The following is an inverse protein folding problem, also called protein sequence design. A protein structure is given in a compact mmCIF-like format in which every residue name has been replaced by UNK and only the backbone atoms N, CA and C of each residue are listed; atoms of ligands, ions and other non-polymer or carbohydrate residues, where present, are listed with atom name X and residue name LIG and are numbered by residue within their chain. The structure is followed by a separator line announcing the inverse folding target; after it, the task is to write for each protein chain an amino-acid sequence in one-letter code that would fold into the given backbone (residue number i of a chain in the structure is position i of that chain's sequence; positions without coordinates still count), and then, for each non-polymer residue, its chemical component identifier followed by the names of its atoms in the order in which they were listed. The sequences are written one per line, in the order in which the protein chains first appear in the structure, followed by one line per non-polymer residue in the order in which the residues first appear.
data_IF_137136508266
#
_entry.id   IF_137136508266
#
_cell.length_a   1.000
_cell.length_b   1.000
_cell.length_c   1.000
_cell.angle_alpha   90.00
_cell.angle_beta   90.00
_cell.angle_gamma   90.00
#
_symmetry.space_group_name_H-M   'P 1'
#
loop_
_entity.id
_entity.type
_entity.pdbx_description
1 polymer ?
#
# COMPACT_ATOMS: atom_id res chain seq x y z
N UNK A 1 4.11 9.70 -2.88
CA UNK A 1 2.85 9.39 -1.71
C UNK A 1 3.06 9.83 -0.57
N UNK A 2 3.93 9.99 0.69
CA UNK A 2 4.29 10.10 1.65
C UNK A 2 4.41 11.37 1.66
N UNK A 3 4.70 12.35 0.85
CA UNK A 3 5.15 13.90 0.52
C UNK A 3 3.74 14.25 0.54
N UNK A 4 2.90 13.52 -0.40
CA UNK A 4 1.92 14.17 -0.28
C UNK A 4 0.51 14.13 1.33
N UNK A 5 0.67 12.95 1.84
CA UNK A 5 -0.31 12.69 3.27
C UNK A 5 0.45 13.74 3.93
N UNK A 6 1.70 14.36 4.16
CA UNK A 6 2.67 15.04 5.11
C UNK A 6 1.73 16.47 4.69
N UNK A 7 1.66 16.88 3.17
CA UNK A 7 1.09 18.21 3.02
C UNK A 7 -0.46 18.14 3.28
N UNK A 8 -1.03 17.29 3.13
CA UNK A 8 -2.61 17.33 3.22
C UNK A 8 -2.70 17.60 5.08
N UNK A 9 -2.43 16.81 6.05
CA UNK A 9 -1.69 17.06 7.59
C UNK A 9 -1.51 18.48 8.06
N UNK A 10 -0.82 18.78 7.50
CA UNK A 10 0.12 20.76 7.44
C UNK A 10 -1.68 21.14 6.55
N UNK A 11 -2.08 21.15 5.40
CA UNK A 11 -3.01 21.40 5.28
C UNK A 11 -3.91 21.61 6.53
N UNK A 12 -4.44 20.80 6.94
CA UNK A 12 -5.51 21.02 7.99
C UNK A 12 -4.69 21.69 9.15
N UNK A 13 -3.59 21.92 9.28
CA UNK A 13 -3.17 22.49 10.30
C UNK A 13 -3.20 21.44 11.49
N UNK A 14 -3.29 20.30 11.41
CA UNK A 14 -2.66 18.65 12.17
C UNK A 14 -1.45 18.15 11.55
N UNK A 15 -0.14 18.83 11.52
CA UNK A 15 0.89 18.02 11.09
C UNK A 15 1.30 16.39 11.82
N UNK A 16 1.12 15.55 11.78
CA UNK A 16 1.91 14.23 12.27
C UNK A 16 2.97 13.87 12.00
N UNK A 17 3.93 13.50 12.80
CA UNK A 17 5.01 12.98 12.71
C UNK A 17 5.38 11.37 12.41
N UNK A 18 4.40 10.80 12.17
CA UNK A 18 4.50 9.37 11.60
C UNK A 18 3.04 9.01 11.69
N UNK A 19 2.98 7.89 10.24
CA UNK A 19 1.62 7.17 10.08
C UNK A 19 1.80 5.63 10.04
N UNK A 20 0.83 4.85 10.82
CA UNK A 20 0.33 3.31 10.47
C UNK A 20 0.32 3.02 9.21
N UNK A 21 1.04 2.47 8.51
CA UNK A 21 1.13 1.98 6.82
C UNK A 21 1.23 0.24 6.68
N UNK A 22 -0.34 -0.15 5.90
CA UNK A 22 -0.01 -1.57 5.63
C UNK A 22 0.13 -1.88 3.91
N UNK A 23 1.15 -2.66 3.80
CA UNK A 23 1.96 -2.73 2.15
C UNK A 23 1.73 -4.08 2.25
N UNK A 24 1.01 -4.86 1.09
CA UNK A 24 0.98 -6.34 0.86
C UNK A 24 2.30 -6.76 0.32
N UNK A 25 3.29 -7.47 0.81
CA UNK A 25 4.53 -7.80 0.90
C UNK A 25 4.19 -9.50 -0.04
N UNK A 26 5.03 -9.34 -1.00
CA UNK A 26 5.05 -11.10 -1.47
C UNK A 26 6.31 -11.96 -0.96
N UNK A 27 4.98 -12.97 -0.43
CA UNK A 27 5.95 -14.51 0.38
C UNK A 27 6.14 -15.55 -0.59
N UNK A 28 6.11 -15.32 -1.55
CA UNK A 28 6.53 -16.75 -2.54
C UNK A 28 7.72 -17.33 -2.32
N UNK A 29 7.92 -18.31 -2.46
CA UNK A 29 9.14 -19.16 -2.15
C UNK A 29 9.26 -19.95 -3.52
N UNK A 30 10.64 -20.40 -3.93
CA UNK A 30 10.36 -21.36 -5.18
C UNK A 30 9.85 -22.42 -5.30
N UNK A 31 9.27 -23.31 -4.42
CA UNK A 31 8.41 -23.91 -4.07
C UNK A 31 6.66 -23.76 -4.59
N UNK A 32 6.38 -22.42 -4.01
CA UNK A 32 5.46 -22.04 -4.74
C UNK A 32 4.82 -21.04 -5.76
N UNK A 33 6.04 -20.79 -6.53
CA UNK A 33 6.03 -20.70 -8.29
C UNK A 33 5.51 -21.18 -8.92
N UNK A 34 4.40 -20.37 -9.50
CA UNK A 34 3.63 -21.55 -10.37
C UNK A 34 1.95 -21.82 -9.62
N UNK A 35 1.85 -22.08 -8.49
CA UNK A 35 0.14 -21.89 -7.52
C UNK A 35 -0.38 -20.68 -7.85
N UNK A 36 -1.55 -21.19 -8.63
CA UNK A 36 -2.48 -20.28 -8.39
C UNK A 36 -2.65 -19.55 -7.25
N UNK A 37 -3.30 -18.16 -7.51
CA UNK A 37 -3.50 -17.28 -5.84
C UNK A 37 -2.47 -16.57 -5.63
N UNK A 38 -3.08 -15.64 -4.59
CA UNK A 38 -2.43 -14.91 -3.93
C UNK A 38 -1.57 -15.23 -2.47
N UNK A 39 -0.53 -15.22 -2.94
CA UNK A 39 0.47 -15.42 -1.70
C UNK A 39 1.11 -14.05 -1.30
N UNK A 40 0.43 -13.24 -0.55
CA UNK A 40 1.01 -12.08 0.61
C UNK A 40 1.01 -12.48 1.86
N UNK A 41 1.72 -11.98 2.32
CA UNK A 41 1.51 -11.17 3.83
C UNK A 41 1.19 -9.64 4.09
N UNK A 42 0.64 -8.90 4.55
CA UNK A 42 0.44 -7.65 5.89
C UNK A 42 1.17 -7.40 6.23
N UNK A 43 2.72 -6.77 5.23
CA UNK A 43 3.31 -6.19 6.53
C UNK A 43 3.01 -4.37 7.18
N UNK A 44 3.28 -4.59 8.27
CA UNK A 44 2.73 -2.81 8.98
C UNK A 44 4.53 -2.22 9.72
N UNK A 45 4.10 -0.88 8.72
CA UNK A 45 4.83 -0.13 9.19
C UNK A 45 4.86 0.85 9.71
N UNK A 46 5.79 1.68 10.42
CA UNK A 46 5.25 3.18 11.30
C UNK A 46 6.24 3.86 9.96
N UNK A 47 5.31 4.25 9.20
CA UNK A 47 6.48 5.69 8.50
C UNK A 47 6.43 6.67 8.87
N UNK A 48 7.85 7.56 8.69
CA UNK A 48 8.04 8.78 8.82
C UNK A 48 7.19 9.87 8.19
N UNK A 49 6.40 10.59 8.78
CA UNK A 49 6.15 11.90 7.90
C UNK A 49 6.86 13.21 8.03
N UNK A 50 8.12 13.47 9.17
CA UNK A 50 8.37 14.70 9.55
C UNK A 50 9.67 14.81 8.61
N UNK A 51 10.02 13.65 7.37
CA UNK A 51 11.25 13.70 6.47
C UNK A 51 10.53 14.73 5.60
N UNK A 52 11.38 15.75 5.43
CA UNK A 52 10.87 16.80 4.13
C UNK A 52 11.87 16.41 2.87
N UNK A 53 13.05 16.20 2.83
CA UNK A 53 13.95 15.51 1.70
C UNK A 53 13.74 14.85 0.95
N UNK A 54 12.96 14.78 -0.09
CA UNK A 54 12.45 13.43 -0.85
C UNK A 54 13.24 12.40 -0.71
N UNK A 55 14.63 12.62 -0.76
CA UNK A 55 15.76 11.95 -1.40
C UNK A 55 16.05 11.12 0.09
N UNK A 56 16.09 11.67 0.75
CA UNK A 56 16.10 11.25 2.56
C UNK A 56 15.03 10.68 2.52
N UNK A 57 13.67 10.77 2.29
CA UNK A 57 12.29 9.86 2.69
C UNK A 57 12.54 8.70 1.86
N UNK A 58 12.98 8.49 0.54
CA UNK A 58 13.41 7.08 -0.15
C UNK A 58 14.10 6.42 0.55
N UNK A 59 15.11 7.06 0.73
CA UNK A 59 16.40 6.27 1.40
C UNK A 59 15.71 5.40 2.85
N UNK A 60 14.86 6.36 3.65
CA UNK A 60 14.04 5.53 4.99
C UNK A 60 13.51 4.69 4.46
N UNK A 61 12.58 4.45 3.77
CA UNK A 61 11.48 3.84 3.54
C UNK A 61 12.05 2.57 2.53
N UNK A 62 12.93 2.77 2.14
CA UNK A 62 13.76 1.77 1.30
C UNK A 62 14.62 0.85 2.93
N UNK A 63 15.23 0.99 3.70
CA UNK A 63 15.86 0.90 4.41
C UNK A 63 14.49 0.07 5.19
N UNK A 64 13.79 0.74 6.00
CA UNK A 64 12.13 0.41 6.90
C UNK A 64 11.78 -1.06 5.92
N UNK A 65 11.35 -0.79 4.57
CA UNK A 65 10.98 -2.16 3.94
C UNK A 65 11.72 -3.13 3.56
N UNK A 66 13.30 -3.15 3.80
CA UNK A 66 14.26 -4.01 3.58
C UNK A 66 13.90 -4.70 4.80
N UNK A 67 13.69 -4.48 6.17
CA UNK A 67 13.85 -4.89 7.26
C UNK A 67 12.84 -5.94 7.27
N UNK A 68 11.70 -5.09 7.25
CA UNK A 68 10.47 -5.92 7.24
C UNK A 68 10.71 -6.97 6.54
N UNK A 69 10.26 -6.97 5.08
CA UNK A 69 10.92 -8.36 4.37
C UNK A 69 11.56 -9.24 4.60
N UNK A 70 12.93 -8.80 5.17
CA UNK A 70 13.86 -10.00 5.94
C UNK A 70 13.43 -10.51 7.53
N UNK A 71 12.02 -10.03 8.14
CA UNK A 71 11.62 -10.82 9.47
C UNK A 71 10.89 -12.00 9.07
N UNK A 72 11.99 -13.04 10.04
CA UNK A 72 11.58 -13.85 9.66
C UNK A 72 10.01 -14.54 10.03
N UNK A 73 9.20 -13.98 10.48
CA UNK A 73 7.97 -14.38 11.17
C UNK A 73 7.22 -14.30 9.27
N UNK A 74 7.32 -14.03 8.36
CA UNK A 74 6.23 -13.81 7.27
C UNK A 74 6.47 -15.48 6.60
N UNK A 75 7.11 -16.26 6.41
CA UNK A 75 6.88 -17.60 5.68
C UNK A 75 5.78 -18.18 6.84
N UNK A 76 5.90 -18.28 8.33
CA UNK A 76 4.67 -18.60 8.82
C UNK A 76 3.53 -18.37 8.89
N UNK A 77 2.97 -17.11 8.41
CA UNK A 77 1.76 -16.38 8.49
C UNK A 77 1.09 -17.38 7.79
N UNK A 78 1.02 -17.96 6.95
CA UNK A 78 0.50 -19.25 6.52
C UNK A 78 0.00 -20.25 7.62
N UNK A 79 0.78 -21.09 8.08
CA UNK A 79 0.59 -21.69 9.80
C UNK A 79 -0.03 -20.98 10.25
N UNK A 80 0.02 -19.80 10.78
CA UNK A 80 -0.74 -19.19 11.92
C UNK A 80 -2.29 -18.86 11.44
N UNK A 81 -2.28 -18.38 10.43
CA UNK A 81 -3.82 -17.87 9.68
C UNK A 81 -4.63 -19.45 9.84
N UNK A 82 -3.62 -20.88 9.32
CA UNK A 82 -4.46 -21.84 9.44
C UNK A 82 -4.72 -22.34 10.85
N UNK A 83 -4.16 -22.28 11.92
CA UNK A 83 -4.09 -22.72 13.68
C UNK A 83 -5.44 -21.51 14.02
N UNK A 84 -5.61 -20.43 13.68
CA UNK A 84 -6.29 -19.10 13.64
C UNK A 84 -8.01 -19.65 13.16
N UNK A 85 -7.91 -19.77 11.76
CA UNK A 85 -9.11 -20.92 11.47
C UNK A 85 -9.48 -21.83 11.92
N UNK A 86 -9.05 -22.71 12.63
CA UNK A 86 -9.24 -23.59 13.33
C UNK A 86 -9.90 -23.28 14.67
N UNK A 87 -9.85 -22.13 15.29
CA UNK A 87 -10.54 -21.58 16.34
C UNK A 87 -11.93 -21.30 16.30
N UNK A 88 -12.47 -21.18 14.85
CA UNK A 88 -13.89 -20.87 14.22
C UNK A 88 -13.87 -19.65 13.56
N UNK A 89 -15.10 -18.98 13.34
CA UNK A 89 -15.03 -17.95 12.89
C UNK A 89 -15.61 -16.57 13.32
N UNK A 90 -15.78 -16.81 14.89
CA UNK A 90 -16.05 -15.25 15.64
C UNK A 90 -14.34 -15.00 16.03
N UNK A 91 -13.31 -16.39 16.47
CA UNK A 91 -12.53 -15.54 16.91
C UNK A 91 -11.88 -15.41 16.26
N UNK A 92 -11.60 -15.46 14.89
CA UNK A 92 -10.87 -15.33 13.50
C UNK A 92 -11.22 -13.78 13.53
N UNK A 93 -12.31 -13.49 13.17
CA UNK A 93 -13.01 -12.48 12.91
C UNK A 93 -12.76 -11.19 14.10
N UNK A 94 -13.09 -11.76 15.44
CA UNK A 94 -12.48 -10.63 16.39
C UNK A 94 -11.00 -10.07 16.38
N UNK A 95 -10.20 -11.07 16.14
CA UNK A 95 -9.12 -11.21 15.90
C UNK A 95 -8.07 -9.82 14.84
N UNK A 96 -8.80 -10.92 13.73
CA UNK A 96 -8.76 -10.20 12.41
C UNK A 96 -9.04 -8.83 12.33
N UNK A 97 -10.48 -8.17 12.72
CA UNK A 97 -10.76 -6.56 13.13
C UNK A 97 -9.54 -5.86 14.12
N UNK A 98 -9.06 -6.54 15.32
CA UNK A 98 -8.58 -5.96 16.02
C UNK A 98 -7.63 -5.37 15.14
N UNK A 99 -6.81 -6.21 14.37
CA UNK A 99 -5.93 -5.92 13.76
C UNK A 99 -6.03 -4.61 12.39
N UNK A 100 -7.10 -4.81 12.09
CA UNK A 100 -7.39 -3.68 10.91
C UNK A 100 -7.37 -2.31 11.32
N UNK A 101 -8.01 -1.91 12.65
CA UNK A 101 -8.25 -0.99 12.96
C UNK A 101 -7.00 -0.16 13.83
N UNK A 102 -5.69 -0.52 13.59
CA UNK A 102 -4.99 -0.15 13.60
C UNK A 102 -3.85 0.56 12.30
N UNK A 103 -4.62 0.85 11.37
CA UNK A 103 -3.81 0.85 10.19
C UNK A 103 -4.75 2.00 9.65
N UNK A 104 -3.77 3.50 9.34
CA UNK A 104 -4.12 4.56 8.92
C UNK A 104 -4.14 4.73 7.59
N UNK A 105 -3.31 4.49 6.62
CA UNK A 105 -3.02 4.04 5.15
C UNK A 105 -2.73 2.71 4.83
N UNK A 106 -3.10 1.69 3.15
CA UNK A 106 -2.91 1.25 2.59
C UNK A 106 -2.07 1.67 1.47
N UNK A 107 -1.09 1.01 1.14
CA UNK A 107 -0.47 0.62 -0.02
C UNK A 107 0.36 -0.29 -1.24
N UNK A 108 -0.35 -0.42 -2.39
CA UNK A 108 0.43 -1.59 -3.06
C UNK A 108 0.70 -1.10 -4.33
N UNK A 109 1.70 -1.86 -4.50
CA UNK A 109 2.53 -1.85 -5.67
C UNK A 109 2.28 -3.28 -6.46
N UNK A 110 1.71 -3.22 -7.33
CA UNK A 110 1.60 -3.83 -8.56
C UNK A 110 2.36 -3.87 -9.61
N UNK A 111 3.26 -5.01 -10.17
CA UNK A 111 4.00 -4.67 -11.36
C UNK A 111 3.27 -5.74 -12.46
N UNK A 112 2.74 -5.06 -13.06
CA UNK A 112 2.09 -5.66 -14.70
C UNK A 112 2.96 -6.09 -15.95
N UNK A 113 2.45 -6.34 -16.89
CA UNK A 113 3.35 -6.64 -18.20
C UNK A 113 3.98 -5.33 -18.82
N UNK A 114 4.94 -5.46 -18.78
CA UNK A 114 6.02 -4.39 -19.84
C UNK A 114 5.54 -4.36 -21.48
N UNK A 115 4.71 -5.03 -22.02
CA UNK A 115 4.22 -4.69 -23.25
C UNK A 115 2.99 -4.14 -23.60
N UNK A 116 2.30 -4.23 -24.64
CA UNK A 116 1.13 -4.09 -24.96
C UNK A 116 0.14 -5.63 -24.73
N UNK A 117 -1.30 -5.47 -24.29
CA UNK A 117 -1.91 -6.51 -23.85
C UNK A 117 -3.42 -6.08 -24.47
N UNK A 118 -4.24 -6.86 -25.26
CA UNK A 118 -5.25 -7.28 -25.63
C UNK A 118 -6.41 -7.99 -24.82
N UNK A 119 -7.10 -7.33 -25.09
CA UNK A 119 -8.77 -7.91 -24.34
C UNK A 119 -9.76 -7.96 -25.65
N UNK A 120 -10.24 -9.13 -25.92
CA UNK A 120 -11.55 -9.27 -26.82
C UNK A 120 -10.89 -8.75 -28.38
N UNK A 121 -9.56 -8.67 -28.48
CA UNK A 121 -8.66 -7.56 -29.66
C UNK A 121 -8.73 -6.46 -29.78
N UNK A 122 -9.13 -5.88 -28.11
CA UNK A 122 -9.24 -4.27 -27.94
C UNK A 122 -7.67 -3.85 -27.42
N UNK A 123 -6.88 -3.10 -27.63
CA UNK A 123 -5.85 -3.14 -27.14
C UNK A 123 -6.65 -2.33 -25.59
N UNK A 124 -5.64 -2.77 -24.48
CA UNK A 124 -5.91 -1.57 -23.40
C UNK A 124 -4.92 -1.14 -23.03
N UNK A 125 -5.09 0.16 -23.55
CA UNK A 125 -4.38 1.53 -23.04
C UNK A 125 -4.16 1.97 -21.48
N UNK A 126 -4.76 1.52 -20.82
CA UNK A 126 -4.36 1.82 -19.13
C UNK A 126 -4.90 0.78 -18.14
N UNK A 127 -4.43 0.99 -16.83
CA UNK A 127 -4.94 0.17 -15.54
C UNK A 127 -4.93 0.70 -14.42
N UNK A 128 -6.23 1.51 -14.06
CA UNK A 128 -6.32 2.09 -13.03
C UNK A 128 -6.64 1.37 -12.01
N UNK A 129 -5.67 0.99 -10.88
CA UNK A 129 -5.97 -0.26 -9.64
C UNK A 129 -6.94 0.91 -8.85
N UNK A 130 -7.42 -0.01 -8.29
CA UNK A 130 -8.10 0.04 -6.95
C UNK A 130 -8.48 -0.85 -6.11
N UNK A 131 -7.84 -0.08 -5.06
CA UNK A 131 -7.73 -1.46 -3.77
C UNK A 131 -8.80 -0.98 -2.63
N UNK A 132 -8.76 -1.89 -2.08
CA UNK A 132 -9.96 -2.01 -0.66
C UNK A 132 -8.85 -1.21 0.15
N UNK A 133 -10.19 -0.25 1.14
CA UNK A 133 -9.71 0.09 2.41
C UNK A 133 -9.20 -0.37 3.33
N UNK A 134 -10.01 -1.68 3.71
CA UNK A 134 -9.41 -2.67 4.99
C UNK A 134 -9.58 -1.98 5.97
N UNK A 135 -10.26 -0.56 6.09
CA UNK A 135 -10.12 -0.17 7.29
C UNK A 135 -9.59 0.75 7.92
N UNK A 136 -9.08 1.03 6.84
CA UNK A 136 -7.92 2.36 6.70
C UNK A 136 -8.97 3.89 5.97
N UNK A 137 -7.96 4.94 6.80
CA UNK A 137 -8.73 6.24 6.12
C UNK A 137 -8.46 6.25 4.54
N UNK A 138 -7.36 5.97 3.83
CA UNK A 138 -6.93 5.74 2.33
C UNK A 138 -6.24 4.44 2.08
N UNK A 139 -6.43 4.46 0.50
CA UNK A 139 -5.64 2.67 -0.03
C UNK A 139 -5.39 3.76 -1.07
N UNK A 140 -3.93 3.41 -1.60
CA UNK A 140 -2.98 3.99 -2.45
C UNK A 140 -2.38 2.80 -3.37
N UNK A 141 -2.82 2.38 -4.28
CA UNK A 141 -2.23 1.27 -5.21
C UNK A 141 -1.68 1.98 -6.58
N UNK A 142 -0.33 1.49 -6.61
CA UNK A 142 0.31 1.77 -7.80
C UNK A 142 0.32 0.41 -8.92
N UNK A 143 -0.30 0.52 -9.51
CA UNK A 143 -0.02 -0.49 -11.02
C UNK A 143 1.02 -0.27 -12.59
N UNK A 144 1.99 -0.51 -12.43
CA UNK A 144 2.82 -0.45 -13.86
C UNK A 144 2.87 -1.29 -14.86
N UNK A 145 2.36 -0.72 -15.92
CA UNK A 145 2.10 -1.43 -17.19
C UNK A 145 2.23 -0.32 -18.61
N UNK A 146 2.91 -1.51 -19.49
CA UNK A 146 3.68 -0.61 -20.83
C UNK A 146 4.50 0.65 -20.56
N UNK A 147 5.51 0.51 -19.88
CA UNK A 147 6.38 1.91 -19.31
C UNK A 147 5.92 2.98 -18.74
N UNK A 148 4.26 2.78 -18.27
CA UNK A 148 3.53 3.72 -17.52
C UNK A 148 3.03 3.34 -16.21
N UNK A 149 3.26 4.09 -15.19
CA UNK A 149 2.67 3.92 -13.75
C UNK A 149 1.45 4.43 -13.36
N UNK A 150 0.71 3.98 -13.58
CA UNK A 150 -0.86 4.50 -12.76
C UNK A 150 -1.12 3.98 -11.24
N UNK A 151 -2.01 5.28 -10.74
CA UNK A 151 -2.30 5.50 -8.85
C UNK A 151 -2.93 5.24 -9.22
N UNK A 152 -3.95 4.23 -8.22
CA UNK A 152 -5.47 4.88 -7.86
C UNK A 152 -5.58 5.11 -6.68
N UNK A 153 -6.18 6.38 -6.43
CA UNK A 153 -6.63 6.97 -4.63
C UNK A 153 -7.94 6.49 -4.41
N UNK A 154 -7.82 5.04 -3.13
CA UNK A 154 -9.58 5.13 -2.73
C UNK A 154 -9.20 6.00 -1.10
N UNK A 155 -10.05 6.50 -0.57
CA UNK A 155 -10.49 7.27 0.13
C UNK A 155 -11.96 6.87 1.38
N UNK A 156 -11.39 6.95 2.85
CA UNK A 156 -12.94 7.04 3.70
C UNK A 156 -13.28 8.33 3.54
N UNK A 157 -14.49 9.04 3.13
CA UNK A 157 -15.09 10.62 3.25
C UNK A 157 -15.11 10.66 4.91
N UNK A 158 -15.23 9.50 5.53
CA UNK A 158 -14.97 10.01 6.98
C UNK A 158 -14.16 10.51 7.19
N UNK A 159 -12.91 9.88 6.55
CA UNK A 159 -12.09 10.27 7.61
C UNK A 159 -10.90 11.10 6.70
N UNK A 160 -11.41 11.42 5.45
CA UNK A 160 -10.74 12.28 4.07
C UNK A 160 -12.56 13.53 3.80
N UNK A 161 -12.21 13.99 4.17
CA UNK A 161 -13.88 14.69 3.36
C UNK A 161 -13.60 15.49 2.39
N UNK A 162 -12.79 15.97 2.12
CA UNK A 162 -11.97 17.14 1.00
C UNK A 162 -11.37 16.19 0.13
N UNK A 163 -11.55 15.17 -0.54
CA UNK A 163 -11.16 14.12 -1.50
C UNK A 163 -10.65 15.08 -2.40
N UNK A 164 -10.68 16.08 -3.26
CA UNK A 164 -10.53 16.87 -3.75
C UNK A 164 -9.12 18.11 -3.50
N UNK A 165 -8.80 18.09 -2.29
CA UNK A 165 -7.63 18.40 -1.49
C UNK A 165 -6.79 17.37 -0.80
N UNK A 166 -7.15 16.45 -0.77
CA UNK A 166 -6.09 15.03 -0.90
C UNK A 166 -5.41 14.70 -2.12
N UNK A 167 -6.57 14.67 -3.08
CA UNK A 167 -5.99 14.23 -4.38
C UNK A 167 -4.97 15.61 -4.69
N UNK A 168 -4.77 16.59 -4.71
CA UNK A 168 -4.21 17.52 -5.25
C UNK A 168 -2.43 17.61 -4.34
N UNK A 169 -3.24 17.82 -3.06
CA UNK A 169 -1.59 17.05 -2.49
C UNK A 169 -0.48 15.77 -2.20
N UNK A 170 -1.58 14.80 -2.92
CA UNK A 170 -1.22 13.54 -3.48
C UNK A 170 -0.02 13.99 -4.73
N UNK A 171 -0.68 14.58 -5.55
CA UNK A 171 -0.08 14.89 -6.85
C UNK A 171 0.86 15.36 -6.35
N UNK A 172 0.84 16.98 -5.82
CA UNK A 172 2.09 17.32 -5.64
C UNK A 172 3.33 16.83 -4.77
N UNK A 173 3.04 15.36 -4.21
CA UNK A 173 3.88 14.35 -3.69
C UNK A 173 4.48 13.79 -4.36
N UNK A 174 3.95 13.50 -5.44
CA UNK A 174 4.55 12.76 -7.28
C UNK A 174 5.03 13.15 -7.77
N UNK A 175 4.77 14.90 -7.86
CA UNK A 175 5.67 15.84 -8.89
C UNK A 175 6.94 15.84 -8.35
N UNK A 176 6.97 15.97 -7.38
CA UNK A 176 8.26 16.22 -6.29
C UNK A 176 9.21 15.30 -6.25
N UNK A 177 8.69 13.79 -6.45
CA UNK A 177 9.17 12.99 -6.49
C UNK A 177 9.91 12.99 -8.28
N UNK A 178 9.11 12.70 -9.21
CA UNK A 178 9.26 13.01 -10.91
C UNK A 178 10.32 14.10 -11.08
N UNK A 179 10.36 15.34 -10.38
CA UNK A 179 11.01 16.17 -10.69
C UNK A 179 12.74 16.09 -10.33
N UNK A 180 12.66 14.59 -9.65
CA UNK A 180 14.13 13.77 -8.85
C UNK A 180 14.80 12.90 -10.19
N UNK A 181 14.34 12.82 -11.12
CA UNK A 181 14.66 11.96 -12.73
C UNK A 181 15.00 12.90 -13.42
#
# INVERSE_FOLDING_TARGET
MLGGLARYHRHHGAPVDELRMTMPINIRTNETKGVAGNVFAPARFTVPLSIDDPVERIGALHELIQTERNEPAYPRVGQIATGLFALGPPVFTRLTSSMLKAIDFVTSNVPGPSFPVYSAGALIERFIPLGPLSGAGANLTLYSYNGVADIGINVDRAAVPDGDVFAACMRDGLDEIAALG
#
